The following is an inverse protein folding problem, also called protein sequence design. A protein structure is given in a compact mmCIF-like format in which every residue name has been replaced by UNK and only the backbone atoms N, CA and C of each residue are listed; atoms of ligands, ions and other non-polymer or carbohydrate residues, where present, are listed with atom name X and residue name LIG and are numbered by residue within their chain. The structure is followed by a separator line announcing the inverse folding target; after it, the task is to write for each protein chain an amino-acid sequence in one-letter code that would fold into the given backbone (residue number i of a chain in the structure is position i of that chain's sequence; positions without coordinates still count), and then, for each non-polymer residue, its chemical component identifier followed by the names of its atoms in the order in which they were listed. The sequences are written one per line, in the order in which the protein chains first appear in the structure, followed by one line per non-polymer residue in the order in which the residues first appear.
data_IF_883991017377
#
_entry.id   IF_883991017377
#
_cell.length_a   1.000
_cell.length_b   1.000
_cell.length_c   1.000
_cell.angle_alpha   90.00
_cell.angle_beta   90.00
_cell.angle_gamma   90.00
#
_symmetry.space_group_name_H-M   'P 1'
#
loop_
_entity.id
_entity.type
_entity.pdbx_description
1 polymer ?
#
# COMPACT_ATOMS: atom_id res chain seq x y z
N UNK A 1 -11.66 -25.97 18.01
CA UNK A 1 -12.62 -24.87 17.41
C UNK A 1 -11.79 -23.83 17.27
N UNK A 2 -10.65 -23.27 18.42
CA UNK A 2 -9.87 -22.27 17.76
C UNK A 2 -8.82 -22.14 16.38
N UNK A 3 -8.16 -23.69 16.17
CA UNK A 3 -8.01 -23.51 14.73
C UNK A 3 -8.66 -23.20 13.57
N UNK A 4 -9.67 -24.32 13.57
CA UNK A 4 -10.57 -24.06 12.77
C UNK A 4 -11.17 -22.17 12.47
N UNK A 5 -11.81 -21.93 13.51
CA UNK A 5 -11.76 -20.35 13.28
C UNK A 5 -10.42 -19.57 12.14
N UNK A 6 -9.35 -19.69 12.68
CA UNK A 6 -7.94 -19.25 12.71
C UNK A 6 -7.86 -19.34 11.52
N UNK A 7 -7.93 -20.91 10.65
CA UNK A 7 -8.37 -21.29 8.74
C UNK A 7 -9.32 -20.73 8.39
N UNK A 8 -10.77 -20.26 8.88
CA UNK A 8 -11.77 -19.82 8.16
C UNK A 8 -11.37 -18.24 8.32
N UNK A 9 -10.55 -17.60 9.33
CA UNK A 9 -10.03 -15.94 9.26
C UNK A 9 -8.85 -16.09 7.82
N UNK A 10 -8.28 -16.75 7.84
CA UNK A 10 -6.98 -16.70 6.81
C UNK A 10 -7.95 -16.58 5.50
N UNK A 11 -8.73 -17.56 5.36
CA UNK A 11 -9.75 -18.04 4.15
C UNK A 11 -10.14 -16.31 3.72
N UNK A 12 -10.97 -16.07 4.61
CA UNK A 12 -11.75 -14.51 4.37
C UNK A 12 -10.62 -13.57 4.09
N UNK A 13 -9.64 -13.43 4.97
CA UNK A 13 -8.01 -12.41 4.80
C UNK A 13 -7.73 -12.80 2.90
N UNK A 14 -7.25 -14.01 2.31
CA UNK A 14 -7.07 -14.17 0.96
C UNK A 14 -8.07 -13.52 0.05
N UNK A 15 -9.62 -13.87 0.21
CA UNK A 15 -10.72 -12.73 -0.41
C UNK A 15 -10.16 -11.81 -0.63
N UNK A 16 -10.41 -10.68 1.02
CA UNK A 16 -10.09 -9.64 1.06
C UNK A 16 -8.75 -8.89 0.31
N UNK A 17 -7.28 -9.46 0.49
CA UNK A 17 -5.96 -9.16 -1.01
C UNK A 17 -6.90 -9.07 -1.95
N UNK A 18 -7.56 -10.56 -2.57
CA UNK A 18 -7.46 -10.95 -4.07
C UNK A 18 -8.89 -9.55 -4.68
N UNK A 19 -9.69 -9.22 -3.62
CA UNK A 19 -11.09 -8.46 -3.48
C UNK A 19 -11.63 -9.93 -4.47
N UNK A 20 -11.67 -10.60 -4.93
CA UNK A 20 -12.58 -11.82 -5.20
C UNK A 20 -13.72 -12.30 -4.34
N UNK A 21 -14.86 -12.18 -4.78
CA UNK A 21 -15.77 -13.79 -4.07
C UNK A 21 -15.48 -14.53 -4.37
N UNK A 22 -16.58 -15.46 -3.27
CA UNK A 22 -16.21 -17.27 -3.41
C UNK A 22 -16.12 -17.77 -4.68
N UNK A 23 -17.02 -17.65 -5.18
CA UNK A 23 -16.90 -17.75 -7.17
C UNK A 23 -15.59 -17.41 -7.89
N UNK A 24 -15.35 -16.42 -7.85
CA UNK A 24 -14.12 -15.73 -8.76
C UNK A 24 -12.74 -16.22 -8.06
N UNK A 25 -13.05 -16.45 -6.33
CA UNK A 25 -11.66 -17.82 -5.75
C UNK A 25 -11.61 -18.73 -6.09
N UNK A 26 -13.06 -19.63 -6.11
CA UNK A 26 -13.25 -20.89 -6.80
C UNK A 26 -12.94 -21.49 -8.46
N UNK A 27 -12.90 -20.77 -9.24
CA UNK A 27 -12.81 -20.56 -10.74
C UNK A 27 -10.91 -20.08 -11.12
N UNK A 28 -10.57 -18.98 -10.27
CA UNK A 28 -8.71 -18.43 -10.21
C UNK A 28 -8.03 -19.48 -10.14
N UNK A 29 -8.49 -20.30 -8.92
CA UNK A 29 -7.67 -21.22 -8.03
C UNK A 29 -7.74 -22.67 -8.02
N UNK A 30 -8.59 -22.92 -9.46
CA UNK A 30 -9.52 -24.44 -9.69
C UNK A 30 -10.23 -25.49 -8.71
N UNK A 31 -10.59 -24.54 -7.61
CA UNK A 31 -11.39 -25.05 -6.64
C UNK A 31 -13.04 -25.44 -6.86
N UNK A 32 -13.57 -26.23 -6.99
CA UNK A 32 -14.97 -26.16 -6.85
C UNK A 32 -15.51 -24.92 -5.99
N UNK A 33 -16.32 -24.77 -6.08
CA UNK A 33 -16.98 -23.85 -5.04
C UNK A 33 -17.13 -24.25 -4.19
N UNK A 34 -18.12 -25.56 -4.10
CA UNK A 34 -19.10 -25.88 -2.65
C UNK A 34 -17.93 -26.09 -1.76
N UNK A 35 -16.75 -26.72 -2.25
CA UNK A 35 -15.94 -26.88 -1.73
C UNK A 35 -15.15 -25.58 -1.08
N UNK A 36 -14.85 -24.65 -1.65
CA UNK A 36 -14.89 -23.44 -0.92
C UNK A 36 -15.58 -22.66 -0.11
N UNK A 37 -16.51 -22.87 0.03
CA UNK A 37 -18.06 -22.57 0.88
C UNK A 37 -17.89 -23.37 2.11
N UNK A 38 -17.57 -24.52 1.71
CA UNK A 38 -17.48 -25.81 2.96
C UNK A 38 -16.30 -25.24 4.10
N UNK A 39 -15.29 -24.79 3.33
CA UNK A 39 -14.16 -24.70 4.37
C UNK A 39 -14.31 -23.20 4.90
N UNK A 40 -14.87 -21.70 4.27
CA UNK A 40 -14.95 -20.79 4.32
C UNK A 40 -16.06 -20.43 4.98
N UNK A 41 -17.10 -21.28 5.28
CA UNK A 41 -18.41 -21.62 6.74
C UNK A 41 -17.67 -22.61 7.74
N UNK A 42 -16.28 -23.43 7.60
CA UNK A 42 -16.25 -24.18 8.75
C UNK A 42 -16.30 -25.83 8.52
N UNK A 43 -17.58 -25.91 7.32
CA UNK A 43 -18.32 -27.47 6.95
C UNK A 43 -17.28 -28.24 7.41
N UNK A 44 -16.33 -27.49 6.36
CA UNK A 44 -15.11 -28.73 6.63
C UNK A 44 -13.65 -27.81 6.75
N UNK A 45 -12.87 -28.86 7.18
CA UNK A 45 -11.35 -28.38 7.20
C UNK A 45 -10.51 -28.15 6.12
N UNK A 46 -10.13 -27.29 5.29
CA UNK A 46 -8.48 -27.44 4.36
C UNK A 46 -7.63 -28.28 4.83
N UNK A 47 -6.61 -29.17 4.06
CA UNK A 47 -5.59 -29.61 4.38
C UNK A 47 -4.55 -28.36 4.51
N UNK A 48 -4.00 -28.63 5.76
CA UNK A 48 -3.11 -27.65 5.97
C UNK A 48 -2.02 -27.36 4.83
N UNK A 49 -1.58 -28.10 4.47
CA UNK A 49 -0.69 -27.77 3.39
C UNK A 49 -1.14 -27.12 1.95
N UNK A 50 -2.39 -27.72 2.10
CA UNK A 50 -3.16 -27.01 0.83
C UNK A 50 -3.50 -25.41 0.89
N UNK A 51 -3.73 -24.84 2.04
CA UNK A 51 -3.82 -23.52 2.55
C UNK A 51 -2.69 -23.15 2.73
N UNK A 52 -1.82 -23.43 3.00
CA UNK A 52 -0.14 -23.05 2.88
C UNK A 52 0.07 -22.85 1.01
N UNK A 53 -0.18 -23.30 0.45
CA UNK A 53 -0.02 -23.50 -0.88
C UNK A 53 -1.01 -22.53 -1.84
N UNK A 54 -2.06 -22.29 -1.10
CA UNK A 54 -3.07 -21.60 -1.59
C UNK A 54 -2.72 -19.83 -1.24
N UNK A 55 -1.85 -19.87 0.00
CA UNK A 55 -1.47 -18.35 0.42
C UNK A 55 -0.52 -18.20 -0.21
N UNK A 56 0.29 -18.75 -0.24
CA UNK A 56 1.34 -18.62 -1.51
C UNK A 56 0.60 -17.87 -2.68
N UNK A 57 0.43 -19.06 -3.18
CA UNK A 57 -0.30 -18.70 -4.95
C UNK A 57 -1.24 -17.56 -5.11
N UNK A 58 -1.82 -16.86 -3.83
CA UNK A 58 -2.26 -15.72 -4.03
C UNK A 58 -1.19 -14.96 -3.61
N UNK A 59 -0.89 -14.75 -2.59
CA UNK A 59 0.47 -14.03 -2.62
C UNK A 59 1.37 -13.59 -3.64
N UNK A 60 1.86 -14.48 -4.63
CA UNK A 60 2.59 -14.59 -5.67
C UNK A 60 1.48 -14.11 -7.11
N UNK A 61 0.65 -14.66 -7.23
CA UNK A 61 -0.59 -13.60 -8.03
C UNK A 61 -0.51 -12.25 -7.65
N UNK A 62 -0.54 -11.97 -6.50
CA UNK A 62 -0.79 -10.35 -6.32
C UNK A 62 0.34 -9.87 -6.27
N UNK A 63 1.58 -10.24 -6.02
CA UNK A 63 2.46 -9.09 -6.45
C UNK A 63 3.00 -9.12 -7.94
N UNK A 64 2.41 -10.93 -8.49
CA UNK A 64 3.05 -10.56 -9.99
C UNK A 64 1.79 -9.84 -10.85
N UNK A 65 0.43 -9.44 -10.21
CA UNK A 65 -0.34 -8.18 -10.53
C UNK A 65 -0.45 -7.29 -10.05
N UNK A 66 -0.02 -6.87 -9.64
CA UNK A 66 0.42 -5.14 -8.65
C UNK A 66 1.58 -4.99 -9.37
N UNK A 67 2.86 -5.87 -9.74
CA UNK A 67 4.17 -5.22 -9.83
C UNK A 67 5.06 -4.60 -8.54
N UNK A 68 4.12 -4.90 -7.68
CA UNK A 68 5.23 -4.04 -6.70
C UNK A 68 5.38 -5.38 -5.60
N UNK A 69 7.09 -5.08 -5.06
CA UNK A 69 7.99 -6.04 -4.49
C UNK A 69 8.35 -5.12 -2.90
N UNK A 70 8.62 -5.70 -1.83
CA UNK A 70 9.46 -5.10 -1.22
C UNK A 70 10.63 -5.72 -1.19
N UNK A 71 12.01 -4.72 -1.14
CA UNK A 71 13.13 -5.17 -0.96
C UNK A 71 13.78 -4.06 0.06
N UNK A 72 15.34 -4.83 0.50
CA UNK A 72 15.83 -4.08 1.27
C UNK A 72 17.25 -3.35 0.80
N UNK A 73 17.70 -2.11 1.55
CA UNK A 73 18.76 -1.97 0.95
C UNK A 73 19.95 -2.45 2.01
N UNK A 74 20.90 -2.03 1.59
CA UNK A 74 22.12 -2.30 2.17
C UNK A 74 22.66 -2.15 3.84
N UNK A 75 21.59 -1.46 5.13
CA UNK A 75 21.42 -1.07 5.73
C UNK A 75 20.30 -1.76 6.65
N UNK A 76 19.31 -2.29 5.36
CA UNK A 76 17.92 -2.97 5.96
C UNK A 76 17.11 -2.39 5.78
N UNK A 77 17.00 -1.21 5.33
CA UNK A 77 15.91 -0.61 5.90
C UNK A 77 15.22 -1.01 4.26
N UNK A 78 13.70 -1.09 4.71
CA UNK A 78 12.73 -1.00 3.18
C UNK A 78 12.47 -0.73 3.02
N UNK A 79 12.61 -0.80 1.43
CA UNK A 79 11.58 -0.22 -0.14
C UNK A 79 10.93 -0.47 -0.63
N UNK A 80 9.91 -0.23 -1.13
CA UNK A 80 8.57 -0.51 -2.14
C UNK A 80 9.11 -0.58 -3.69
N UNK A 81 9.63 -1.41 -4.01
CA UNK A 81 9.90 -1.50 -5.57
C UNK A 81 8.57 -1.34 -6.73
N UNK A 82 8.40 -0.59 -7.47
CA UNK A 82 6.95 -0.30 -8.00
C UNK A 82 7.59 -0.86 -9.88
N UNK A 83 7.75 -1.92 -10.29
CA UNK A 83 8.20 -2.15 -11.43
C UNK A 83 7.30 -1.27 -12.90
N UNK A 84 6.16 -2.32 -12.53
CA UNK A 84 4.78 -1.75 -13.45
C UNK A 84 4.19 0.25 -13.15
N UNK A 85 5.01 0.61 -13.90
CA UNK A 85 4.66 2.09 -14.05
C UNK A 85 3.04 2.20 -14.35
N UNK A 86 1.81 3.07 -14.07
CA UNK A 86 0.38 3.05 -14.36
C UNK A 86 0.74 3.97 -15.05
N UNK A 87 1.49 5.24 -14.72
CA UNK A 87 1.46 6.56 -15.68
C UNK A 87 2.80 6.65 -16.30
N UNK A 88 3.48 6.64 -17.25
CA UNK A 88 4.60 6.32 -18.15
C UNK A 88 4.82 7.87 -18.68
N UNK A 89 4.20 9.05 -18.45
CA UNK A 89 4.49 10.41 -19.06
C UNK A 89 5.30 10.93 -17.67
N UNK A 90 6.12 12.03 -17.75
CA UNK A 90 6.66 12.81 -16.89
C UNK A 90 5.77 14.10 -16.97
N UNK A 91 5.32 14.44 -17.74
CA UNK A 91 5.07 15.83 -18.05
C UNK A 91 3.38 16.05 -17.82
N UNK A 92 2.27 15.62 -18.05
CA UNK A 92 0.79 15.88 -17.52
C UNK A 92 0.12 14.23 -16.76
N UNK A 93 0.06 14.51 -15.32
CA UNK A 93 -0.39 13.61 -14.79
C UNK A 93 -1.92 13.71 -14.41
N UNK A 94 -2.88 13.26 -15.11
CA UNK A 94 -4.43 13.52 -14.70
C UNK A 94 -4.26 13.00 -13.13
N UNK A 95 -4.52 13.75 -12.39
CA UNK A 95 -4.83 13.55 -10.86
C UNK A 95 -6.28 13.21 -10.85
N UNK A 96 -7.20 13.20 -11.34
CA UNK A 96 -8.46 12.34 -11.19
C UNK A 96 -8.54 10.80 -11.55
N UNK A 97 -7.21 10.71 -12.43
CA UNK A 97 -7.14 9.19 -12.59
C UNK A 97 -6.42 8.64 -11.59
N UNK A 98 -5.42 8.86 -11.55
CA UNK A 98 -4.75 8.63 -9.58
C UNK A 98 -5.57 9.03 -8.61
N UNK A 99 -7.23 10.07 -8.58
CA UNK A 99 -7.25 9.47 -7.02
C UNK A 99 -8.46 8.64 -7.40
N UNK A 100 -8.82 8.21 -8.54
CA UNK A 100 -9.63 6.73 -8.83
C UNK A 100 -8.72 5.70 -8.04
N UNK A 101 -7.77 5.17 -8.69
CA UNK A 101 -6.43 4.30 -8.15
C UNK A 101 -6.48 4.54 -6.93
N UNK A 102 -6.21 5.32 -5.82
CA UNK A 102 -6.64 5.46 -4.91
C UNK A 102 -7.80 5.29 -3.94
N UNK A 103 -9.16 5.64 -4.42
CA UNK A 103 -10.35 5.25 -4.23
C UNK A 103 -10.48 3.79 -3.68
N UNK A 104 -9.75 2.90 -4.53
CA UNK A 104 -9.78 1.36 -4.51
C UNK A 104 -9.30 1.28 -3.28
N UNK A 105 -8.29 2.10 -1.71
CA UNK A 105 -8.18 1.27 -1.43
C UNK A 105 -8.94 1.45 0.10
N UNK A 106 -10.37 2.05 -0.44
CA UNK A 106 -11.31 3.35 0.88
C UNK A 106 -11.51 2.06 1.05
N UNK A 107 -11.67 1.93 3.01
CA UNK A 107 -12.26 0.72 3.49
C UNK A 107 -11.23 -0.55 3.93
N UNK A 108 -10.38 -0.16 3.40
CA UNK A 108 -9.03 -1.33 4.18
C UNK A 108 -8.27 -0.62 5.02
N UNK A 109 -7.80 -1.66 5.19
CA UNK A 109 -6.60 -1.37 6.50
C UNK A 109 -5.03 -1.68 6.48
N UNK A 110 -4.05 -1.57 6.76
CA UNK A 110 -3.15 -2.28 7.14
C UNK A 110 -2.35 -2.16 7.86
N UNK A 111 -1.33 -3.18 8.55
CA UNK A 111 -0.78 -2.85 9.43
C UNK A 111 0.79 -2.13 9.34
N UNK A 112 1.61 -1.90 10.04
CA UNK A 112 2.56 -1.44 10.24
C UNK A 112 3.76 -2.34 10.70
N UNK A 113 4.69 -2.92 9.94
CA UNK A 113 5.74 -4.09 10.41
C UNK A 113 6.26 -3.78 11.82
N UNK A 114 7.02 -2.54 12.24
CA UNK A 114 7.64 -2.13 12.86
C UNK A 114 7.00 -1.51 14.14
N UNK A 115 5.86 -1.30 14.18
CA UNK A 115 5.09 -0.50 15.50
C UNK A 115 3.94 -0.97 15.43
N UNK A 116 3.31 -2.30 14.77
CA UNK A 116 2.02 -3.02 14.69
C UNK A 116 0.85 -1.86 14.83
N UNK A 117 0.97 -0.61 13.98
CA UNK A 117 -0.05 -0.01 14.02
C UNK A 117 -1.06 -0.04 13.33
N UNK A 118 -1.93 -0.06 13.47
CA UNK A 118 -2.99 -0.40 12.31
C UNK A 118 -3.66 0.86 11.77
N UNK A 119 -3.15 0.95 10.32
CA UNK A 119 -3.72 1.98 9.29
C UNK A 119 -4.91 1.83 8.87
N UNK A 120 -5.86 2.70 8.52
CA UNK A 120 -6.88 2.54 7.72
C UNK A 120 -6.96 3.70 7.23
N UNK A 121 -7.19 3.29 5.71
CA UNK A 121 -7.35 4.35 4.44
C UNK A 121 -9.40 4.71 4.91
N UNK A 122 -9.06 6.01 4.92
CA UNK A 122 -11.05 6.49 5.03
C UNK A 122 -11.03 7.56 3.49
N UNK A 123 -12.80 7.87 3.47
CA UNK A 123 -12.81 8.40 2.00
C UNK A 123 -12.19 9.60 1.55
N UNK A 124 -11.39 10.32 2.26
CA UNK A 124 -11.47 11.49 2.44
C UNK A 124 -9.36 11.39 1.93
N UNK A 125 -9.09 10.02 1.77
CA UNK A 125 -7.68 9.91 1.67
C UNK A 125 -7.43 10.65 0.44
N UNK A 126 -8.17 9.85 -1.20
CA UNK A 126 -7.78 10.01 -2.20
C UNK A 126 -8.13 11.60 -2.42
N UNK A 127 -8.82 12.34 -2.00
CA UNK A 127 -8.57 13.65 -2.70
C UNK A 127 -7.36 14.73 -2.21
N UNK A 128 -7.01 14.40 -0.73
CA UNK A 128 -6.38 14.61 0.08
C UNK A 128 -4.66 13.86 -0.88
N UNK A 129 -4.73 12.76 -1.32
CA UNK A 129 -3.63 12.60 -1.94
C UNK A 129 -3.67 13.28 -3.21
N UNK A 130 -4.52 13.34 -3.69
CA UNK A 130 -4.92 14.16 -5.34
C UNK A 130 -4.62 15.41 -5.38
N UNK A 131 -5.28 16.20 -4.49
CA UNK A 131 -5.25 17.76 -4.51
C UNK A 131 -5.09 18.38 -3.01
N UNK A 132 -3.91 17.95 -2.22
CA UNK A 132 -3.34 18.53 -1.49
C UNK A 132 -2.10 19.57 -1.77
N UNK A 133 -1.87 20.53 -1.14
CA UNK A 133 -1.15 21.85 -1.79
C UNK A 133 0.33 21.15 -1.56
N UNK A 134 0.76 20.37 -1.21
CA UNK A 134 2.19 19.19 -1.60
C UNK A 134 1.82 19.33 -2.63
N UNK A 135 0.58 18.56 -3.23
CA UNK A 135 0.76 17.32 -4.73
C UNK A 135 0.69 18.57 -5.58
N UNK A 136 0.10 19.56 -5.41
CA UNK A 136 -0.11 20.61 -6.38
C UNK A 136 1.47 21.42 -6.53
N UNK A 137 2.22 21.26 -5.58
CA UNK A 137 3.88 21.74 -6.14
C UNK A 137 4.78 21.08 -6.52
N UNK A 138 4.31 19.95 -6.32
CA UNK A 138 5.25 18.72 -6.97
C UNK A 138 5.61 19.14 -8.59
N UNK A 139 6.72 18.79 -8.78
CA UNK A 139 7.15 18.56 -10.76
C UNK A 139 8.17 17.86 -10.67
N UNK A 140 7.85 17.63 -11.95
CA UNK A 140 9.12 16.67 -12.88
C UNK A 140 8.75 15.16 -12.40
N UNK A 141 10.26 14.94 -11.93
CA UNK A 141 10.14 13.33 -11.37
C UNK A 141 9.56 13.21 -9.81
N UNK A 142 9.76 13.96 -8.99
CA UNK A 142 8.88 14.08 -7.96
C UNK A 142 7.03 13.86 -8.01
N UNK A 143 6.29 15.01 -9.05
CA UNK A 143 5.14 14.31 -9.14
C UNK A 143 5.05 13.19 -10.20
N UNK A 144 5.58 12.38 -10.92
CA UNK A 144 6.03 11.47 -11.64
C UNK A 144 5.57 10.25 -10.53
N UNK A 145 6.63 10.41 -9.44
CA UNK A 145 7.12 9.16 -8.56
C UNK A 145 5.33 9.14 -7.56
N UNK A 146 4.77 10.49 -6.99
CA UNK A 146 3.83 10.86 -6.14
C UNK A 146 2.81 9.93 -6.93
N UNK A 147 2.82 10.43 -8.43
CA UNK A 147 1.90 9.82 -9.44
C UNK A 147 1.49 8.27 -9.49
N UNK A 148 2.87 7.63 -9.79
CA UNK A 148 2.90 6.26 -9.70
C UNK A 148 2.72 5.58 -8.45
N UNK A 149 2.88 6.22 -7.31
CA UNK A 149 3.02 5.14 -5.85
C UNK A 149 1.63 5.26 -5.72
N UNK A 150 0.91 5.71 -6.19
CA UNK A 150 -0.55 5.25 -6.03
C UNK A 150 -1.03 3.90 -5.89
N UNK A 151 -0.36 2.82 -7.11
CA UNK A 151 -0.51 1.47 -7.17
C UNK A 151 0.03 0.85 -6.16
N UNK A 152 0.97 1.35 -4.84
CA UNK A 152 1.33 0.49 -4.10
C UNK A 152 1.29 1.20 -2.28
N UNK A 153 -0.14 1.83 -1.98
CA UNK A 153 -0.48 2.54 -1.01
C UNK A 153 -0.28 1.73 0.26
N UNK A 154 -0.72 0.15 0.16
CA UNK A 154 -0.53 -0.94 1.45
C UNK A 154 0.62 -1.58 1.55
N UNK A 155 1.61 -1.17 0.46
CA UNK A 155 2.96 -1.65 0.67
C UNK A 155 4.11 -0.27 1.43
N UNK A 156 3.15 0.78 1.18
CA UNK A 156 4.04 1.99 1.69
C UNK A 156 3.44 2.05 2.79
N UNK A 157 2.32 1.45 3.60
CA UNK A 157 1.97 1.99 5.06
C UNK A 157 2.74 0.62 5.70
N UNK A 158 2.94 -0.36 5.05
CA UNK A 158 3.25 -1.70 5.48
C UNK A 158 4.92 -1.68 5.90
N UNK A 159 6.05 -0.65 5.26
CA UNK A 159 7.44 -0.76 5.35
C UNK A 159 7.44 0.43 6.37
N UNK A 160 6.24 1.62 6.82
CA UNK A 160 6.86 2.24 7.24
C UNK A 160 7.32 2.29 8.33
N UNK A 161 8.35 3.49 8.80
CA UNK A 161 9.30 3.62 9.96
C UNK A 161 9.16 4.90 10.53
N UNK A 162 10.23 5.42 11.36
CA UNK A 162 10.36 6.79 12.06
C UNK A 162 9.03 7.11 12.37
N UNK A 163 8.44 6.69 13.07
CA UNK A 163 6.88 7.01 13.89
C UNK A 163 7.47 8.06 15.06
N UNK A 164 6.48 9.26 14.29
CA UNK A 164 6.90 10.75 15.15
C UNK A 164 5.43 11.47 15.31
N UNK A 165 5.34 11.87 16.73
CA UNK A 165 3.78 12.76 17.26
C UNK A 165 3.87 14.32 16.41
N UNK A 166 2.15 14.83 16.78
CA UNK A 166 2.75 16.26 16.76
C UNK A 166 1.31 16.43 17.23
N UNK A 167 0.99 17.36 18.45
CA UNK A 167 -0.72 17.79 19.14
C UNK A 167 -1.17 18.41 17.96
N UNK A 168 -2.34 17.97 17.98
CA UNK A 168 -3.47 18.87 16.65
C UNK A 168 -3.68 20.60 17.48
N UNK A 169 -3.08 21.70 17.06
CA UNK A 169 -3.96 22.77 17.61
C UNK A 169 -4.69 23.41 16.34
N UNK A 170 -4.73 23.17 15.25
CA UNK A 170 -6.00 23.12 14.40
C UNK A 170 -7.51 23.02 14.94
N UNK A 171 -8.44 24.24 14.80
CA UNK A 171 -9.75 24.19 15.19
C UNK A 171 -10.54 23.39 14.04
N UNK A 172 -10.13 23.00 13.29
CA UNK A 172 -10.88 22.30 12.02
C UNK A 172 -11.03 21.04 12.15
N UNK A 173 -9.57 20.27 13.10
CA UNK A 173 -9.43 19.23 13.29
C UNK A 173 -10.24 18.59 14.42
N UNK A 174 -10.84 18.97 14.98
CA UNK A 174 -11.37 19.03 16.29
C UNK A 174 -11.85 17.21 16.92
N UNK A 175 -12.45 16.74 15.92
CA UNK A 175 -13.17 15.43 15.86
C UNK A 175 -11.98 14.49 15.43
N UNK A 176 -11.69 14.62 13.96
CA UNK A 176 -11.14 14.04 13.32
C UNK A 176 -9.59 13.62 13.35
N UNK A 177 -8.90 14.85 14.17
CA UNK A 177 -7.69 14.22 14.67
C UNK A 177 -7.63 15.09 15.91
N UNK A 178 -8.12 14.22 16.98
CA UNK A 178 -8.24 14.53 18.00
C UNK A 178 -7.48 14.73 19.48
N UNK A 179 -6.82 13.22 19.01
CA UNK A 179 -5.58 13.20 19.63
C UNK A 179 -4.24 13.67 18.97
N UNK A 180 -4.26 13.94 17.88
CA UNK A 180 -3.30 14.97 17.04
C UNK A 180 -2.73 13.97 15.62
N UNK A 181 -1.88 14.06 15.51
CA UNK A 181 -1.06 13.80 13.88
C UNK A 181 0.08 12.75 14.24
N UNK A 182 0.21 11.79 13.71
CA UNK A 182 1.38 10.98 13.60
C UNK A 182 1.67 10.89 12.42
N UNK A 183 2.77 10.78 12.21
CA UNK A 183 4.38 10.61 11.28
C UNK A 183 4.82 9.86 10.98
N UNK A 184 5.20 9.22 9.96
CA UNK A 184 5.68 8.10 9.26
C UNK A 184 6.71 8.28 7.98
N UNK A 185 7.72 7.57 8.20
CA UNK A 185 8.47 7.86 6.78
C UNK A 185 8.53 6.30 6.29
N UNK A 186 8.29 6.66 4.48
CA UNK A 186 8.29 5.56 3.79
C UNK A 186 9.18 5.76 2.48
N UNK A 187 9.19 4.78 1.73
CA UNK A 187 10.55 4.74 0.60
C UNK A 187 10.07 3.81 -0.46
N UNK A 188 10.20 4.42 -1.67
CA UNK A 188 9.93 3.35 -2.61
C UNK A 188 10.51 3.38 -3.65
N UNK A 189 11.25 2.97 -4.74
CA UNK A 189 11.71 2.51 -5.88
C UNK A 189 10.90 2.54 -7.08
N UNK A 190 11.34 3.65 -8.92
CA UNK A 190 10.52 3.52 -9.43
C UNK A 190 12.02 2.93 -10.82
N UNK A 191 11.56 2.39 -11.48
CA UNK A 191 12.56 1.74 -12.67
C UNK A 191 13.27 3.14 -13.67
N UNK A 192 14.08 3.10 -13.55
CA UNK A 192 15.12 4.32 -14.73
C UNK A 192 15.01 3.58 -16.00
N UNK A 193 14.69 3.86 -17.01
CA UNK A 193 15.10 3.58 -18.28
C UNK A 193 16.13 4.12 -19.06
N UNK A 194 16.88 3.62 -20.00
CA UNK A 194 17.45 4.10 -21.13
C UNK A 194 16.95 4.63 -22.32
N UNK A 195 17.74 5.51 -23.33
CA UNK A 195 17.41 5.59 -24.45
C UNK A 195 17.12 4.47 -25.09
N UNK A 196 17.06 3.57 -25.33
CA UNK A 196 17.23 2.30 -26.22
C UNK A 196 16.00 1.57 -24.97
N UNK A 197 15.53 2.23 -24.48
CA UNK A 197 13.94 1.43 -23.21
C UNK A 197 14.66 -0.30 -22.36
N UNK A 198 15.42 0.15 -21.99
CA UNK A 198 16.45 -0.94 -21.15
C UNK A 198 16.66 -0.26 -19.40
N UNK A 199 15.95 -1.68 -18.96
CA UNK A 199 16.41 -1.27 -17.35
C UNK A 199 17.73 -0.62 -17.08
N UNK A 200 17.90 0.64 -16.71
CA UNK A 200 19.36 1.40 -16.58
C UNK A 200 19.31 0.99 -14.98
N UNK A 201 18.17 1.54 -13.99
CA UNK A 201 18.54 1.18 -12.63
C UNK A 201 17.22 1.44 -12.07
N UNK A 202 17.29 2.34 -10.72
CA UNK A 202 16.13 2.55 -10.26
C UNK A 202 16.43 4.25 -9.30
N UNK A 203 15.31 4.54 -9.31
CA UNK A 203 15.43 5.95 -8.82
C UNK A 203 14.59 5.87 -7.02
N UNK A 204 15.04 5.65 -5.82
CA UNK A 204 14.11 5.55 -4.85
C UNK A 204 14.30 7.29 -4.50
N UNK A 205 13.36 6.99 -3.72
CA UNK A 205 12.25 8.36 -3.46
C UNK A 205 11.57 8.11 -2.02
N UNK A 206 11.91 8.87 -0.73
CA UNK A 206 11.40 9.53 0.37
C UNK A 206 9.88 9.79 -0.03
N UNK A 207 9.09 9.46 1.18
CA UNK A 207 7.56 10.31 1.31
C UNK A 207 7.17 9.86 2.99
N UNK A 208 6.63 10.79 3.42
CA UNK A 208 5.60 10.82 4.77
C UNK A 208 4.60 10.84 4.78
N UNK A 209 4.37 9.34 5.20
CA UNK A 209 2.54 9.32 5.49
C UNK A 209 2.40 10.20 7.04
N UNK A 210 0.95 10.98 6.92
CA UNK A 210 0.36 12.06 7.59
C UNK A 210 -0.93 10.78 8.45
N UNK A 211 -0.84 10.57 9.05
CA UNK A 211 -1.76 9.38 9.83
C UNK A 211 -2.56 10.28 10.88
N UNK A 212 -3.94 10.40 11.14
CA UNK A 212 -4.81 11.46 12.07
C UNK A 212 -5.50 10.37 12.81
N UNK A 213 -5.07 10.99 14.60
CA UNK A 213 -5.50 10.04 15.40
C UNK A 213 -6.44 10.34 15.87
N UNK A 214 -8.12 9.65 15.27
CA UNK A 214 -9.69 10.46 15.29
C UNK A 214 -9.58 9.95 16.66
N UNK A 215 -10.77 10.30 17.24
CA UNK A 215 -11.95 10.56 18.47
C UNK A 215 -12.33 8.74 18.92
N UNK A 216 -12.55 7.99 17.84
CA UNK A 216 -12.91 6.89 17.81
C UNK A 216 -11.45 5.81 18.48
N UNK A 217 -10.09 6.77 18.25
CA UNK A 217 -8.85 6.38 18.82
C UNK A 217 -8.50 5.16 17.65
N UNK A 218 -9.13 5.33 16.46
CA UNK A 218 -8.69 4.82 15.44
C UNK A 218 -6.98 5.68 14.42
N UNK A 219 -6.30 5.18 13.78
CA UNK A 219 -5.56 5.43 12.96
C UNK A 219 -5.62 5.50 11.54
N UNK A 220 -5.86 6.80 10.63
CA UNK A 220 -6.34 7.16 9.69
C UNK A 220 -5.48 7.89 8.68
N UNK A 221 -4.80 6.80 8.20
CA UNK A 221 -3.99 7.26 6.47
C UNK A 221 -4.73 8.87 5.99
N UNK A 222 -3.89 10.01 6.16
CA UNK A 222 -4.68 11.11 6.12
C UNK A 222 -4.08 11.96 4.45
N UNK A 223 -2.86 11.99 3.93
CA UNK A 223 -2.13 11.81 2.81
C UNK A 223 -0.74 11.55 3.04
N UNK A 224 -0.43 11.49 2.34
CA UNK A 224 1.69 10.94 1.90
C UNK A 224 1.92 12.08 1.15
N UNK A 225 2.98 13.11 2.19
CA UNK A 225 3.32 13.56 1.80
C UNK A 225 5.05 14.08 1.59
N UNK A 226 5.43 15.01 0.71
CA UNK A 226 6.85 15.02 0.65
C UNK A 226 7.48 14.09 -0.18
N UNK A 227 6.85 13.81 -1.06
CA UNK A 227 7.53 12.97 -2.15
C UNK A 227 8.83 13.32 -2.89
N UNK A 228 9.72 12.62 -2.59
CA UNK A 228 11.43 13.56 -2.70
C UNK A 228 12.36 12.59 -3.54
N UNK A 229 12.98 12.66 -4.37
CA UNK A 229 14.24 11.76 -5.02
C UNK A 229 14.83 12.02 -3.79
N UNK A 230 15.48 10.47 -3.64
CA UNK A 230 16.41 10.82 -2.97
C UNK A 230 18.21 11.09 -4.08
N UNK A 231 19.03 11.62 -3.71
CA UNK A 231 20.14 12.54 -4.06
C UNK A 231 21.26 11.04 -3.93
N UNK A 232 21.84 10.37 -4.86
CA UNK A 232 22.72 9.62 -5.03
C UNK A 232 23.96 10.34 -4.83
N UNK A 233 24.87 10.11 -4.28
CA UNK A 233 26.12 11.03 -3.88
C UNK A 233 26.71 10.63 -5.26
N UNK A 234 27.79 11.38 -5.58
CA UNK A 234 28.29 11.31 -6.80
C UNK A 234 29.20 10.23 -6.53
N UNK A 235 29.52 9.15 -8.29
CA UNK A 235 30.83 8.33 -8.05
C UNK A 235 31.71 9.40 -7.75
N UNK A 236 32.85 9.44 -6.95
CA UNK A 236 34.01 9.93 -7.17
C UNK A 236 34.77 9.67 -8.11
N UNK A 237 35.11 11.06 -9.12
CA UNK A 237 35.88 9.92 -10.04
C UNK A 237 37.17 10.07 -10.11
#
# INVERSE_FOLDING_TARGET
MEENQKQINSLKQLREITKLNQRQMAERYGIPLRTWEDWESGRRKMPEYLLRLLHYKVRIDHINRTGVNIIYDCDGNRIVLINDLRFKGRRNVDWNVVEECVKEYVGTCEEIIDTADLIYISKDFPDEFAHSKDTKTLKGANLYAKANSSVAIHEMIKVASNKSFTENYASKHKIDAKYGWYRYDTRFALPKYNSNQELDGYNIFKARLIVRHAEDNMLYLYDILRTKKETSKPLEQ
#
